data_IF_275042103738
#
_entry.id   IF_275042103738
#
_cell.length_a   1.000
_cell.length_b   1.000
_cell.length_c   1.000
_cell.angle_alpha   90.00
_cell.angle_beta   90.00
_cell.angle_gamma   90.00
#
_symmetry.space_group_name_H-M   'P 1'
#
loop_
_entity.id
_entity.type
_entity.pdbx_description
1 polymer ?
#
# COMPACT_ATOMS: atom_id res chain seq x y z
N UNK A 1 -15.18 11.23 4.22
CA UNK A 1 -16.42 11.56 3.90
C UNK A 1 -17.13 12.02 5.70
N UNK A 2 -17.08 11.17 6.43
CA UNK A 2 -18.04 11.03 7.43
C UNK A 2 -17.05 12.43 8.28
N UNK A 3 -16.43 12.57 8.33
CA UNK A 3 -15.39 14.27 8.80
C UNK A 3 -15.63 15.42 8.31
N UNK A 4 -16.21 14.93 6.87
CA UNK A 4 -17.08 16.10 5.82
C UNK A 4 -18.06 16.29 6.28
N UNK A 5 -18.81 15.69 6.17
CA UNK A 5 -20.21 15.30 6.41
C UNK A 5 -20.76 16.12 7.90
N UNK A 6 -19.69 15.63 8.85
CA UNK A 6 -19.84 16.39 9.85
C UNK A 6 -20.21 15.02 11.05
N UNK A 7 -19.81 15.18 12.00
CA UNK A 7 -19.76 14.22 13.49
C UNK A 7 -20.52 15.12 14.41
N UNK A 8 -21.09 14.13 15.48
CA UNK A 8 -21.32 14.93 16.95
C UNK A 8 -20.71 15.13 17.73
N UNK A 9 -20.19 16.27 18.04
CA UNK A 9 -19.54 16.61 18.65
C UNK A 9 -20.16 17.25 20.19
N UNK A 10 -21.18 16.41 20.56
CA UNK A 10 -21.89 16.66 22.06
C UNK A 10 -22.99 17.49 21.85
N UNK A 11 -23.84 17.55 22.50
CA UNK A 11 -24.88 18.66 22.84
C UNK A 11 -24.80 20.52 22.59
N UNK A 12 -23.72 20.42 22.63
CA UNK A 12 -23.65 22.04 22.86
C UNK A 12 -23.25 22.68 21.51
N UNK A 13 -22.68 21.56 20.41
CA UNK A 13 -21.98 22.13 19.49
C UNK A 13 -22.46 21.29 18.20
N UNK A 14 -23.27 20.19 18.03
CA UNK A 14 -23.98 19.63 17.45
C UNK A 14 -23.44 18.79 16.24
N UNK A 15 -23.67 18.22 15.14
CA UNK A 15 -23.34 18.20 13.77
C UNK A 15 -22.10 19.39 13.58
N UNK A 16 -20.86 18.30 13.10
CA UNK A 16 -20.11 19.86 13.00
C UNK A 16 -19.16 18.92 11.72
N UNK A 17 -19.08 19.75 10.60
CA UNK A 17 -17.52 19.28 9.64
C UNK A 17 -16.39 19.70 9.57
N UNK A 18 -15.70 18.61 10.32
CA UNK A 18 -14.34 19.03 10.73
C UNK A 18 -13.37 19.47 9.78
N UNK A 19 -13.75 18.82 8.70
CA UNK A 19 -12.40 18.67 7.34
C UNK A 19 -13.38 19.65 6.12
N UNK A 20 -12.24 19.78 5.86
CA UNK A 20 -13.01 20.66 4.20
C UNK A 20 -13.04 19.51 3.01
N UNK A 21 -13.64 19.96 1.69
CA UNK A 21 -14.20 18.52 1.15
C UNK A 21 -13.08 17.96 0.66
N UNK A 22 -12.83 16.61 0.62
CA UNK A 22 -11.83 15.06 0.28
C UNK A 22 -11.35 15.19 -0.94
N UNK A 23 -12.30 15.45 -1.89
CA UNK A 23 -11.66 14.96 -3.42
C UNK A 23 -11.32 16.62 -4.41
N UNK A 24 -10.49 16.61 -4.22
CA UNK A 24 -9.46 17.67 -4.34
C UNK A 24 -8.28 17.15 -5.01
N UNK A 25 -7.83 18.13 -6.26
CA UNK A 25 -6.23 18.06 -6.24
C UNK A 25 -5.60 19.03 -5.86
N UNK A 26 -6.21 20.30 -5.12
CA UNK A 26 -5.59 21.51 -5.07
C UNK A 26 -4.80 21.47 -3.34
N UNK A 27 -3.74 22.10 -3.34
CA UNK A 27 -2.94 22.29 -2.42
C UNK A 27 -3.35 23.89 -1.68
N UNK A 28 -4.03 24.64 -2.24
CA UNK A 28 -4.67 26.34 -1.95
C UNK A 28 -5.16 25.64 -0.70
N UNK A 29 -5.22 26.72 0.18
CA UNK A 29 -5.46 27.21 1.84
C UNK A 29 -5.67 28.63 1.37
N UNK A 30 -7.21 28.92 1.72
CA UNK A 30 -7.81 30.21 1.98
C UNK A 30 -7.09 30.83 2.71
N UNK A 31 -7.03 32.13 2.73
CA UNK A 31 -6.35 33.42 3.31
C UNK A 31 -6.75 33.25 4.98
N UNK A 32 -8.18 33.56 4.91
CA UNK A 32 -8.87 33.17 6.68
C UNK A 32 -8.33 31.67 7.29
N UNK A 33 -7.95 30.97 6.61
CA UNK A 33 -7.26 29.80 7.21
C UNK A 33 -5.87 30.08 8.16
N UNK A 34 -4.92 30.28 6.75
CA UNK A 34 -3.64 30.28 6.73
C UNK A 34 -3.29 31.62 8.33
N UNK A 35 -4.41 32.66 8.06
CA UNK A 35 -4.68 33.65 9.10
C UNK A 35 -4.83 33.24 10.52
N UNK A 36 -6.01 32.16 10.52
CA UNK A 36 -6.11 31.72 12.12
C UNK A 36 -4.88 30.12 12.48
N UNK A 37 -4.49 29.81 11.61
CA UNK A 37 -3.09 28.85 11.81
C UNK A 37 -1.60 29.53 11.99
N UNK A 38 -1.64 30.38 11.54
CA UNK A 38 -0.73 31.51 12.61
C UNK A 38 -1.07 31.88 13.64
N UNK A 39 -2.20 32.43 14.38
CA UNK A 39 -2.69 32.27 14.99
C UNK A 39 -2.48 31.46 16.51
N UNK A 40 -2.75 30.31 15.66
CA UNK A 40 -2.83 29.11 16.50
C UNK A 40 -1.59 28.71 16.99
N UNK A 41 -0.47 29.04 16.12
CA UNK A 41 0.71 28.60 16.10
C UNK A 41 1.77 29.31 17.13
N UNK A 42 1.40 30.48 16.87
CA UNK A 42 1.82 31.35 17.64
C UNK A 42 1.85 31.51 19.35
N UNK A 43 0.43 30.97 19.67
CA UNK A 43 -0.30 31.01 20.80
C UNK A 43 -0.04 29.14 21.48
N UNK A 44 0.34 28.49 20.61
CA UNK A 44 1.29 27.25 20.83
C UNK A 44 2.17 27.10 21.22
N UNK A 45 2.91 26.81 20.10
CA UNK A 45 4.54 27.05 20.05
C UNK A 45 5.54 28.09 19.86
N UNK A 46 4.76 29.19 20.22
CA UNK A 46 5.85 30.31 19.99
C UNK A 46 5.98 31.36 18.64
N UNK A 47 6.60 32.23 18.21
CA UNK A 47 6.42 33.34 17.31
C UNK A 47 7.38 32.43 16.44
N UNK A 48 8.62 32.30 17.33
CA UNK A 48 9.89 31.77 16.30
C UNK A 48 9.08 30.06 15.02
N UNK A 49 7.88 29.75 15.45
CA UNK A 49 7.71 28.43 14.62
C UNK A 49 5.86 29.37 13.85
N UNK A 50 6.40 30.47 13.67
CA UNK A 50 5.52 31.27 12.65
C UNK A 50 6.48 32.01 11.21
N UNK A 51 5.70 31.47 9.94
CA UNK A 51 6.81 32.04 9.35
C UNK A 51 6.46 33.42 8.85
N UNK A 52 8.03 34.10 8.30
CA UNK A 52 7.63 35.98 7.92
C UNK A 52 6.05 36.31 7.59
N UNK A 53 6.01 35.59 6.10
CA UNK A 53 5.38 35.02 5.25
C UNK A 53 4.73 34.02 5.12
N UNK A 54 2.75 34.14 5.03
CA UNK A 54 1.90 32.71 4.89
C UNK A 54 2.92 32.01 3.61
N UNK A 55 3.12 30.44 4.17
CA UNK A 55 3.34 29.62 3.14
C UNK A 55 2.30 29.90 2.39
N UNK A 56 2.94 29.20 0.60
CA UNK A 56 1.68 29.15 -0.27
C UNK A 56 2.16 28.27 -0.90
N UNK A 57 1.32 27.13 -1.28
CA UNK A 57 1.78 25.90 -2.41
C UNK A 57 1.37 26.16 -3.69
N UNK A 58 1.69 25.48 -4.20
CA UNK A 58 1.62 25.85 -6.07
C UNK A 58 0.49 24.55 -6.53
N UNK A 59 -0.62 24.58 -6.68
CA UNK A 59 -1.27 23.24 -7.39
C UNK A 59 -0.78 23.03 -8.69
N UNK A 60 -0.94 21.53 -8.93
CA UNK A 60 -0.82 21.03 -10.43
C UNK A 60 -1.17 22.03 -11.35
N UNK A 61 -0.74 22.36 -12.77
CA UNK A 61 -1.49 23.59 -13.75
C UNK A 61 -2.90 22.99 -14.28
N UNK A 62 -3.39 21.50 -14.07
CA UNK A 62 -4.43 21.16 -14.48
C UNK A 62 -5.67 21.01 -13.22
N UNK A 63 -4.97 21.31 -12.32
CA UNK A 63 -5.74 21.28 -10.78
C UNK A 63 -7.43 22.07 -10.76
N UNK A 64 -8.71 21.72 -10.61
CA UNK A 64 -9.61 21.96 -10.27
C UNK A 64 -9.72 23.72 -9.72
N UNK A 65 -10.09 24.27 -10.07
CA UNK A 65 -9.37 25.86 -9.78
C UNK A 65 -10.06 26.53 -8.54
N UNK A 66 -11.21 26.12 -8.51
CA UNK A 66 -12.03 26.48 -7.01
C UNK A 66 -11.58 25.89 -5.97
N UNK A 67 -11.29 24.46 -5.69
CA UNK A 67 -10.63 24.28 -4.69
C UNK A 67 -9.79 23.81 -3.51
N UNK A 68 -10.30 23.82 -2.23
CA UNK A 68 -9.05 24.03 -1.08
C UNK A 68 -8.34 22.71 -1.00
N UNK A 69 -7.42 22.65 -0.53
CA UNK A 69 -6.62 21.51 -0.01
C UNK A 69 -7.50 20.80 1.17
N UNK A 70 -7.33 19.56 1.48
CA UNK A 70 -8.09 18.88 2.56
C UNK A 70 -7.37 19.02 3.65
N UNK A 71 -8.06 20.01 5.05
CA UNK A 71 -7.69 20.47 5.73
C UNK A 71 -8.55 20.60 7.31
N UNK A 72 -8.42 20.69 8.21
CA UNK A 72 -9.26 21.04 9.87
C UNK A 72 -10.18 22.26 8.86
N UNK A 73 -11.15 22.35 9.38
CA UNK A 73 -11.84 23.95 9.20
C UNK A 73 -11.84 24.66 10.05
N UNK A 74 -10.89 24.28 11.57
CA UNK A 74 -10.57 24.79 11.99
C UNK A 74 -9.23 24.14 12.96
N UNK A 75 -8.20 24.88 12.83
CA UNK A 75 -7.30 24.29 13.90
C UNK A 75 -7.27 24.41 15.48
N UNK A 76 -7.71 25.17 16.13
CA UNK A 76 -8.67 25.10 17.23
C UNK A 76 -8.83 24.00 17.89
N UNK A 77 -9.83 22.93 16.82
CA UNK A 77 -10.21 21.31 17.12
C UNK A 77 -8.82 20.75 17.32
N UNK A 78 -7.70 20.98 18.29
CA UNK A 78 -6.97 20.11 17.95
C UNK A 78 -7.37 18.45 18.50
N UNK A 79 -6.69 17.46 18.29
CA UNK A 79 -6.65 15.94 17.99
C UNK A 79 -7.53 15.39 19.15
N UNK A 80 -6.24 15.79 20.48
CA UNK A 80 -6.77 15.45 21.67
C UNK A 80 -8.64 16.03 22.56
N UNK A 81 -8.74 17.15 22.05
CA UNK A 81 -10.24 17.77 22.15
C UNK A 81 -11.13 16.93 21.53
N UNK A 82 -10.88 16.37 20.37
CA UNK A 82 -11.83 15.28 19.46
C UNK A 82 -11.92 13.68 20.16
N UNK A 83 -11.11 13.49 21.10
CA UNK A 83 -10.66 12.01 21.26
C UNK A 83 -12.14 11.12 21.48
N UNK A 84 -13.06 11.61 22.62
CA UNK A 84 -14.19 11.45 23.22
C UNK A 84 -15.74 11.33 22.05
N UNK A 85 -14.90 11.84 20.83
CA UNK A 85 -16.23 12.17 20.12
C UNK A 85 -16.19 11.63 18.88
N UNK A 86 -15.02 10.95 18.21
CA UNK A 86 -14.27 10.03 17.23
C UNK A 86 -13.95 8.75 17.90
N UNK A 87 -14.72 7.88 16.53
CA UNK A 87 -13.91 6.73 16.85
C UNK A 87 -12.44 6.85 16.00
N UNK A 88 -11.36 5.71 16.56
CA UNK A 88 -10.46 5.65 16.67
C UNK A 88 -9.70 5.48 15.25
N UNK A 89 -10.46 5.35 14.73
CA UNK A 89 -9.73 5.50 13.43
C UNK A 89 -10.02 6.95 12.25
N UNK A 90 -11.12 7.14 12.19
CA UNK A 90 -11.47 8.91 12.41
C UNK A 90 -10.41 9.90 12.73
N UNK A 91 -10.39 9.57 14.67
CA UNK A 91 -9.19 10.35 15.37
C UNK A 91 -7.92 10.46 14.38
N UNK A 92 -7.52 9.33 13.94
CA UNK A 92 -6.20 8.98 13.58
C UNK A 92 -6.11 9.80 12.24
N UNK A 93 -7.13 9.86 11.39
CA UNK A 93 -7.28 10.63 9.92
C UNK A 93 -7.06 11.93 10.01
N UNK A 94 -8.19 12.32 11.26
CA UNK A 94 -8.28 13.72 11.70
C UNK A 94 -7.06 14.37 11.79
N UNK A 95 -6.35 13.71 13.07
CA UNK A 95 -4.70 13.66 13.48
C UNK A 95 -3.97 14.05 12.20
N UNK A 96 -3.52 13.04 11.26
CA UNK A 96 -2.78 13.44 10.19
C UNK A 96 -2.97 14.52 9.43
N UNK A 97 -4.50 15.09 9.02
CA UNK A 97 -4.87 16.16 8.30
C UNK A 97 -4.29 17.31 8.69
N UNK A 98 -4.52 17.36 10.52
CA UNK A 98 -4.17 18.21 10.96
C UNK A 98 -3.19 18.50 11.04
N UNK A 99 -2.11 17.66 11.82
CA UNK A 99 -0.54 17.82 11.75
C UNK A 99 0.10 18.38 10.15
N UNK A 100 -0.55 17.57 9.38
CA UNK A 100 -0.11 18.09 7.93
C UNK A 100 -0.38 19.45 8.00
N UNK A 101 -1.55 20.02 7.62
CA UNK A 101 -2.05 21.42 7.55
C UNK A 101 -1.29 22.49 8.25
N UNK A 102 -1.10 21.84 9.72
CA UNK A 102 -0.40 23.08 10.65
C UNK A 102 1.36 23.02 9.96
N UNK A 103 1.64 21.73 10.16
CA UNK A 103 3.36 21.59 9.36
C UNK A 103 3.37 22.61 8.39
N UNK A 104 2.91 22.39 7.47
CA UNK A 104 2.41 23.31 6.24
C UNK A 104 2.43 24.81 6.16
N UNK A 105 2.12 25.26 7.44
CA UNK A 105 2.02 26.64 7.84
C UNK A 105 3.12 27.10 8.86
N UNK A 106 3.78 26.28 9.40
CA UNK A 106 4.87 26.33 10.82
C UNK A 106 5.97 27.09 9.50
N UNK A 107 7.26 27.66 10.38
CA UNK A 107 8.52 27.50 9.44
C UNK A 107 9.07 26.04 9.90
N UNK A 108 10.11 26.59 8.67
CA UNK A 108 10.93 25.10 8.34
C UNK A 108 11.80 24.62 9.43
N UNK A 109 11.90 23.58 9.42
CA UNK A 109 13.43 22.83 10.26
C UNK A 109 14.56 23.38 9.72
N UNK A 110 15.74 23.54 10.88
CA UNK A 110 17.00 24.23 10.64
C UNK A 110 17.98 22.73 10.86
N UNK A 111 18.43 22.47 10.10
CA UNK A 111 19.32 21.14 10.57
C UNK A 111 20.72 21.58 9.88
N UNK A 112 21.98 21.09 10.72
CA UNK A 112 23.06 21.12 10.92
C UNK A 112 23.54 20.06 10.20
N UNK A 113 24.30 19.94 8.93
CA UNK A 113 24.67 18.45 8.27
C UNK A 113 26.27 18.92 8.25
N UNK A 114 26.97 17.51 8.79
CA UNK A 114 27.98 17.57 8.90
C UNK A 114 28.37 16.22 7.84
N UNK A 115 29.68 16.34 7.38
CA UNK A 115 30.04 15.58 5.90
C UNK A 115 31.48 15.22 6.58
N UNK A 116 31.80 13.93 6.68
CA UNK A 116 33.39 13.62 7.21
C UNK A 116 34.07 13.08 5.68
N UNK A 117 35.10 13.42 5.25
CA UNK A 117 35.97 12.73 4.21
C UNK A 117 37.24 11.71 5.10
N UNK A 118 37.08 10.46 4.99
CA UNK A 118 38.23 9.85 5.65
C UNK A 118 39.49 9.15 5.11
N UNK A 119 40.63 9.69 4.91
CA UNK A 119 41.13 9.32 3.75
C UNK A 119 42.11 7.91 4.59
N UNK A 120 42.36 6.47 3.84
CA UNK A 120 42.83 5.74 4.49
C UNK A 120 43.78 5.30 3.51
N UNK A 121 45.07 5.55 3.47
CA UNK A 121 45.62 5.51 2.00
C UNK A 121 45.34 5.93 0.87
N UNK A 122 45.44 4.59 -0.02
CA UNK A 122 44.46 4.93 -1.34
C UNK A 122 42.85 4.80 -0.93
N UNK A 123 42.74 4.61 -0.05
CA UNK A 123 40.97 4.87 -0.13
C UNK A 123 40.30 5.90 0.90
N UNK A 124 38.89 6.16 0.20
CA UNK A 124 38.50 6.86 1.19
C UNK A 124 36.78 6.79 1.32
N UNK A 125 36.75 7.24 2.58
CA UNK A 125 35.47 6.74 3.34
C UNK A 125 34.84 8.13 3.56
N UNK A 126 33.67 8.04 3.19
CA UNK A 126 32.83 8.47 3.93
C UNK A 126 31.24 8.33 4.60
N UNK A 127 31.43 9.49 6.10
CA UNK A 127 30.51 9.44 6.80
C UNK A 127 29.71 10.36 6.66
N UNK A 128 28.34 10.64 6.83
CA UNK A 128 27.31 12.12 7.00
C UNK A 128 26.74 11.82 7.78
N UNK A 129 25.78 13.02 8.85
CA UNK A 129 24.87 13.17 9.81
C UNK A 129 24.44 14.45 9.92
N UNK A 130 23.28 14.63 10.75
CA UNK A 130 22.59 16.03 10.53
C UNK A 130 22.23 16.13 12.15
N UNK A 131 22.33 17.01 12.37
CA UNK A 131 21.90 17.40 14.02
C UNK A 131 20.83 19.20 13.95
N UNK A 132 19.24 18.24 14.36
CA UNK A 132 18.52 19.61 14.49
C UNK A 132 18.85 21.01 15.35
N UNK A 133 19.14 22.17 14.48
CA UNK A 133 19.59 23.42 15.28
C UNK A 133 17.64 23.84 16.18
N UNK A 134 17.00 23.56 14.60
CA UNK A 134 15.57 23.97 15.14
C UNK A 134 14.78 23.69 14.90
N UNK A 135 13.53 22.68 15.07
CA UNK A 135 12.56 21.34 14.94
C UNK A 135 11.54 21.99 13.56
N UNK A 136 11.73 23.59 13.81
CA UNK A 136 10.30 24.36 13.22
C UNK A 136 8.90 23.12 13.11
N UNK A 137 8.13 23.01 11.66
CA UNK A 137 7.51 21.82 11.42
C UNK A 137 7.57 20.53 11.89
N UNK A 138 8.26 20.16 12.18
CA UNK A 138 8.78 18.56 12.87
C UNK A 138 8.34 18.85 14.27
N UNK A 139 8.15 19.62 14.94
CA UNK A 139 7.52 19.57 16.11
C UNK A 139 5.92 19.01 15.98
N UNK A 140 5.31 19.07 14.75
CA UNK A 140 4.22 18.46 14.82
C UNK A 140 3.76 17.40 13.72
N UNK A 141 4.85 17.66 12.70
CA UNK A 141 4.69 16.57 11.57
C UNK A 141 6.05 15.49 11.27
N UNK A 142 6.11 14.65 11.92
CA UNK A 142 7.63 13.77 11.91
C UNK A 142 7.27 13.16 9.83
N UNK A 143 8.48 13.67 9.30
CA UNK A 143 8.22 12.83 7.78
C UNK A 143 9.58 11.53 8.20
N UNK A 144 8.63 10.64 7.96
CA UNK A 144 9.08 8.89 8.08
C UNK A 144 9.43 8.81 6.62
N UNK A 145 11.07 9.09 5.82
CA UNK A 145 11.10 8.34 4.80
C UNK A 145 11.43 7.46 5.05
N UNK A 146 10.97 6.37 3.97
CA UNK A 146 10.96 4.84 3.75
C UNK A 146 11.84 4.53 3.51
N UNK A 147 13.33 5.37 3.15
CA UNK A 147 14.53 4.35 2.41
C UNK A 147 16.01 5.02 2.83
N UNK A 148 15.63 6.12 3.26
CA UNK A 148 17.08 7.29 3.69
C UNK A 148 17.10 7.33 5.19
N UNK A 149 16.10 7.25 6.05
CA UNK A 149 16.62 7.27 7.81
C UNK A 149 17.97 6.05 8.10
N UNK A 150 18.42 5.20 7.59
CA UNK A 150 19.34 4.80 8.34
C UNK A 150 20.63 5.56 7.92
N UNK A 151 20.86 6.98 7.22
CA UNK A 151 22.49 7.50 6.98
C UNK A 151 22.27 8.64 8.03
N UNK A 152 21.12 9.83 8.19
CA UNK A 152 21.01 10.86 7.94
C UNK A 152 20.70 11.42 9.79
N UNK A 153 20.48 10.68 10.38
CA UNK A 153 19.87 10.88 11.71
C UNK A 153 21.17 10.50 13.08
N UNK A 154 22.09 10.15 12.29
CA UNK A 154 22.94 9.65 13.41
C UNK A 154 23.77 11.25 13.83
N UNK A 155 24.14 11.53 14.73
CA UNK A 155 25.13 12.51 15.37
C UNK A 155 26.19 11.93 15.38
N UNK A 156 27.00 12.60 14.42
CA UNK A 156 28.63 12.49 14.38
C UNK A 156 29.46 12.90 15.61
N UNK A 157 30.42 12.34 15.59
CA UNK A 157 31.15 12.95 16.86
C UNK A 157 31.84 13.91 16.81
N UNK A 158 32.51 14.74 17.36
CA UNK A 158 33.56 15.73 16.77
C UNK A 158 34.45 15.16 16.76
N UNK A 159 35.14 16.04 15.51
CA UNK A 159 36.32 15.73 15.11
C UNK A 159 37.11 16.74 14.32
N UNK A 160 38.69 16.91 14.67
CA UNK A 160 38.99 18.25 13.63
C UNK A 160 39.45 17.89 12.43
N UNK A 161 39.74 18.87 11.15
CA UNK A 161 40.91 18.60 10.29
C UNK A 161 41.81 17.83 10.32
N UNK A 162 42.45 17.00 9.57
CA UNK A 162 43.74 16.43 10.00
C UNK A 162 43.60 15.01 11.52
N UNK A 163 42.95 15.21 12.09
CA UNK A 163 42.59 13.95 13.02
C UNK A 163 42.48 12.77 12.38
N UNK A 164 43.79 11.85 13.36
CA UNK A 164 44.26 10.58 13.54
C UNK A 164 42.65 10.19 13.87
N UNK A 165 41.92 9.28 13.11
CA UNK A 165 41.45 8.18 13.17
C UNK A 165 41.88 6.70 13.39
N UNK A 166 41.66 6.15 14.69
CA UNK A 166 41.91 4.76 14.62
C UNK A 166 40.84 3.72 14.57
N UNK A 167 41.58 2.69 13.46
CA UNK A 167 40.44 1.68 12.26
C UNK A 167 39.80 0.56 13.69
N UNK A 168 38.89 0.60 14.11
CA UNK A 168 38.41 -0.39 15.35
C UNK A 168 37.57 -1.80 14.90
N UNK A 169 37.17 -1.55 13.34
CA UNK A 169 36.50 -2.79 12.50
C UNK A 169 36.06 -2.38 11.41
N UNK A 170 35.92 -3.67 10.32
CA UNK A 170 36.13 -3.45 9.09
C UNK A 170 34.66 -4.57 8.98
N UNK A 171 33.47 -4.01 8.02
CA UNK A 171 32.10 -4.86 8.31
C UNK A 171 31.81 -5.06 7.20
N UNK A 172 32.18 -6.38 6.41
CA UNK A 172 31.85 -6.00 5.23
C UNK A 172 30.31 -6.57 4.95
N UNK A 173 29.99 -5.39 4.42
CA UNK A 173 27.98 -5.74 3.90
C UNK A 173 28.01 -6.43 2.16
N UNK A 174 27.63 -7.76 1.76
CA UNK A 174 27.06 -7.97 0.75
C UNK A 174 25.78 -7.10 0.73
N UNK A 175 25.61 -6.93 -0.75
CA UNK A 175 23.99 -6.03 -1.20
C UNK A 175 23.89 -6.92 -2.56
N UNK A 176 22.28 -6.84 -2.61
CA UNK A 176 21.95 -7.28 -3.61
C UNK A 176 21.15 -6.32 -4.54
N UNK A 177 20.86 -6.06 -5.92
CA UNK A 177 20.10 -5.21 -6.35
C UNK A 177 18.96 -5.72 -6.42
N UNK A 178 17.64 -4.86 -6.24
CA UNK A 178 16.42 -5.08 -5.76
C UNK A 178 15.86 -5.24 -7.12
N UNK A 179 14.72 -6.04 -7.25
CA UNK A 179 13.99 -5.42 -8.75
C UNK A 179 12.59 -4.10 -8.01
N UNK A 180 12.39 -3.96 -9.06
CA UNK A 180 11.47 -2.56 -8.76
C UNK A 180 10.35 -2.92 -7.87
N UNK A 181 10.18 -2.30 -6.92
CA UNK A 181 8.97 -2.76 -5.49
C UNK A 181 7.51 -2.77 -6.10
N UNK A 182 6.77 -3.77 -5.67
CA UNK A 182 5.13 -3.82 -6.43
C UNK A 182 4.64 -2.50 -6.12
N UNK A 183 3.49 -1.76 -6.69
CA UNK A 183 2.64 -0.83 -6.20
C UNK A 183 1.78 -1.87 -4.79
N UNK A 184 2.03 -0.30 -3.87
CA UNK A 184 1.00 -0.40 -3.25
C UNK A 184 -0.31 0.71 -3.82
N UNK A 185 -1.35 0.52 -2.78
CA UNK A 185 -2.21 1.16 -2.97
C UNK A 185 -1.82 2.91 -3.09
N UNK A 186 -1.02 3.31 -1.90
CA UNK A 186 -0.50 4.75 -2.65
C UNK A 186 0.50 4.72 -3.70
N UNK A 187 1.44 3.82 -3.72
CA UNK A 187 2.36 4.26 -5.06
C UNK A 187 1.42 3.94 -6.28
N UNK A 188 0.31 3.20 -6.38
CA UNK A 188 -0.59 3.29 -7.33
C UNK A 188 -1.30 4.58 -7.35
N UNK A 189 -2.31 5.13 -6.73
CA UNK A 189 -2.33 6.38 -6.84
C UNK A 189 -1.66 7.42 -7.24
N UNK A 190 -0.58 7.20 -6.73
CA UNK A 190 0.74 8.84 -6.99
C UNK A 190 0.98 7.88 -8.23
N UNK A 191 1.13 6.95 -9.23
CA UNK A 191 1.89 6.54 -10.02
C UNK A 191 0.80 6.85 -11.43
N UNK A 192 -0.64 6.74 -10.68
CA UNK A 192 -2.10 7.29 -11.41
C UNK A 192 -2.07 9.22 -12.09
N UNK A 193 -1.58 9.39 -10.87
CA UNK A 193 -1.91 10.76 -10.83
C UNK A 193 -0.66 11.67 -11.71
N UNK A 194 0.58 10.94 -11.17
CA UNK A 194 1.71 11.68 -12.49
C UNK A 194 1.45 11.34 -13.29
N UNK A 195 1.06 10.15 -14.26
CA UNK A 195 1.00 10.10 -15.48
C UNK A 195 -0.59 10.49 -15.81
N UNK A 196 -1.35 11.54 -15.01
CA UNK A 196 -2.62 11.79 -15.59
C UNK A 196 -3.70 11.26 -15.84
N UNK A 197 -3.93 9.97 -15.28
CA UNK A 197 -4.68 9.17 -15.22
C UNK A 197 -5.78 8.93 -14.10
N UNK A 198 -7.43 9.28 -14.33
CA UNK A 198 -7.95 9.53 -12.82
C UNK A 198 -8.05 10.75 -12.32
N UNK A 199 -8.99 11.23 -11.80
CA UNK A 199 -9.23 11.87 -10.88
C UNK A 199 -9.47 11.88 -9.25
N UNK A 200 -9.44 13.17 -8.22
CA UNK A 200 -9.65 12.38 -7.13
C UNK A 200 -11.15 11.54 -6.61
N UNK A 201 -12.36 11.71 -7.88
CA UNK A 201 -12.89 10.92 -7.68
C UNK A 201 -13.11 9.69 -7.38
N UNK A 202 -12.12 9.00 -9.30
CA UNK A 202 -11.89 7.78 -9.64
C UNK A 202 -11.04 6.81 -8.96
N UNK A 203 -9.96 7.77 -8.03
CA UNK A 203 -8.61 6.65 -7.05
C UNK A 203 -9.08 5.74 -7.04
N UNK A 204 -10.07 5.78 -5.72
CA UNK A 204 -10.63 4.53 -5.11
C UNK A 204 -11.56 3.68 -5.17
N UNK A 205 -12.68 3.87 -6.53
CA UNK A 205 -13.29 3.42 -7.28
C UNK A 205 -12.63 2.34 -8.08
N UNK A 206 -11.29 3.26 -8.70
CA UNK A 206 -10.73 2.18 -9.67
C UNK A 206 -9.70 1.15 -9.15
N UNK A 207 -9.36 1.39 -7.97
CA UNK A 207 -8.58 0.10 -7.16
C UNK A 207 -9.70 -0.58 -7.18
N UNK A 208 -10.76 -0.58 -6.37
CA UNK A 208 -11.80 -1.56 -6.02
C UNK A 208 -12.40 -2.16 -7.10
N UNK A 209 -12.26 -1.77 -8.79
CA UNK A 209 -13.01 -1.96 -9.49
C UNK A 209 -12.22 -3.68 -9.83
N UNK A 210 -10.88 -3.01 -9.70
CA UNK A 210 -10.02 -4.04 -10.56
C UNK A 210 -9.46 -5.40 -9.28
N UNK A 211 -9.62 -5.04 -7.99
CA UNK A 211 -9.86 -6.33 -7.00
C UNK A 211 -11.33 -6.85 -7.05
N UNK A 212 -12.22 -6.58 -7.43
CA UNK A 212 -13.32 -6.95 -6.78
C UNK A 212 -13.71 -7.74 -8.08
N UNK A 213 -13.00 -7.17 -9.58
CA UNK A 213 -13.23 -8.04 -10.99
C UNK A 213 -12.08 -9.24 -10.49
N UNK A 214 -11.01 -9.17 -9.68
CA UNK A 214 -10.06 -10.23 -10.08
C UNK A 214 -9.16 -10.05 -11.17
N UNK A 215 -8.73 -8.99 -10.86
CA UNK A 215 -7.40 -8.76 -12.16
C UNK A 215 -6.02 -8.38 -11.48
N UNK A 216 -6.51 -7.97 -9.89
CA UNK A 216 -5.02 -8.38 -9.17
C UNK A 216 -5.84 -8.17 -8.08
N UNK A 217 -4.93 -8.81 -7.08
CA UNK A 217 -4.95 -9.43 -5.74
C UNK A 217 -3.90 -8.56 -4.67
N UNK A 218 -4.54 -8.22 -3.21
CA UNK A 218 -3.44 -7.80 -1.99
C UNK A 218 -2.79 -8.99 -1.53
N UNK A 219 -1.23 -8.85 -1.87
CA UNK A 219 -0.53 -9.78 -0.97
C UNK A 219 0.31 -8.82 -0.39
N UNK A 220 0.46 -9.20 1.13
CA UNK A 220 1.72 -8.15 1.75
C UNK A 220 1.13 -6.84 1.72
N UNK A 221 0.06 -6.28 1.67
CA UNK A 221 -0.36 -4.55 1.19
C UNK A 221 0.02 -4.53 -0.41
N UNK A 222 0.48 -5.03 -1.18
CA UNK A 222 1.03 -4.91 -2.29
C UNK A 222 0.11 -5.81 -3.55
N UNK A 223 -0.26 -5.21 -4.72
CA UNK A 223 -0.96 -5.69 -5.71
C UNK A 223 0.14 -6.46 -6.80
N UNK A 224 -0.46 -7.85 -6.68
CA UNK A 224 -0.18 -8.72 -7.95
C UNK A 224 -1.24 -9.06 -8.57
N UNK A 225 -0.76 -9.06 -9.99
CA UNK A 225 -1.79 -9.30 -11.31
C UNK A 225 -1.95 -10.79 -11.31
N UNK A 226 -3.43 -10.86 -11.57
CA UNK A 226 -3.77 -12.26 -11.22
C UNK A 226 -3.49 -12.73 -13.11
N UNK A 227 -3.76 -13.98 -13.47
CA UNK A 227 -3.30 -14.88 -14.61
C UNK A 227 -4.61 -14.46 -15.51
N UNK A 228 -5.95 -13.69 -14.95
CA UNK A 228 -7.23 -13.09 -15.71
C UNK A 228 -6.93 -11.64 -15.99
N UNK A 229 -5.71 -11.25 -15.12
CA UNK A 229 -5.61 -9.84 -15.31
C UNK A 229 -4.78 -9.67 -16.50
N UNK A 230 -3.78 -10.79 -16.78
CA UNK A 230 -2.57 -10.52 -17.65
C UNK A 230 -2.92 -10.76 -18.84
N UNK A 231 -4.33 -12.18 -19.05
CA UNK A 231 -4.65 -12.34 -19.94
C UNK A 231 -5.47 -11.09 -20.75
N UNK A 232 -6.62 -10.65 -19.99
CA UNK A 232 -7.29 -9.30 -20.55
C UNK A 232 -6.47 -8.05 -20.50
N UNK A 233 -5.44 -7.93 -20.11
CA UNK A 233 -4.09 -6.76 -20.36
C UNK A 233 -3.52 -6.93 -21.86
N UNK A 234 -3.26 -8.50 -22.21
CA UNK A 234 -2.53 -8.95 -23.14
C UNK A 234 -3.71 -8.48 -24.74
N UNK A 235 -5.00 -9.26 -23.97
CA UNK A 235 -6.21 -9.06 -25.20
C UNK A 235 -6.03 -7.46 -25.34
N UNK A 236 -6.34 -6.69 -24.66
CA UNK A 236 -6.46 -5.19 -24.93
C UNK A 236 -5.05 -4.55 -25.53
N UNK A 237 -4.38 -5.35 -25.30
CA UNK A 237 -2.99 -4.61 -26.14
C UNK A 237 -3.34 -5.09 -27.62
N UNK A 238 -3.35 -6.13 -27.74
CA UNK A 238 -3.70 -6.94 -29.18
C UNK A 238 -4.69 -6.37 -30.09
N UNK A 239 -5.82 -6.10 -29.58
CA UNK A 239 -7.05 -5.64 -30.42
C UNK A 239 -7.35 -4.59 -30.19
N UNK A 240 -7.18 -3.33 -28.99
CA UNK A 240 -7.37 -2.27 -28.69
C UNK A 240 -5.75 -1.15 -28.56
N UNK A 241 -4.67 -1.31 -28.51
CA UNK A 241 -3.58 -0.76 -28.67
C UNK A 241 -3.57 0.84 -28.36
N UNK A 242 -4.54 1.68 -29.28
CA UNK A 242 -4.62 2.76 -29.12
C UNK A 242 -5.57 3.43 -28.12
N UNK A 243 -6.24 3.02 -27.50
CA UNK A 243 -7.42 2.84 -26.53
C UNK A 243 -6.98 2.54 -25.02
N UNK A 244 -5.88 1.76 -25.17
CA UNK A 244 -5.61 1.27 -23.47
C UNK A 244 -4.06 1.78 -23.14
N UNK A 245 -3.29 3.06 -24.21
CA UNK A 245 -2.69 4.00 -24.02
C UNK A 245 -2.53 4.14 -23.27
N UNK A 246 -1.40 4.86 -22.00
CA UNK A 246 -1.44 5.83 -21.20
C UNK A 246 -1.60 7.40 -21.25
N UNK A 247 -0.86 7.23 -22.53
CA UNK A 247 -1.55 9.14 -22.58
C UNK A 247 -2.45 9.14 -23.51
N UNK A 248 -3.28 8.37 -24.09
CA UNK A 248 -4.79 8.28 -24.87
C UNK A 248 -5.20 8.47 -23.54
N UNK A 249 -5.41 7.66 -22.28
CA UNK A 249 -6.48 8.12 -21.03
C UNK A 249 -6.01 9.40 -20.82
N UNK A 250 -4.64 9.72 -20.53
CA UNK A 250 -4.55 11.23 -19.85
C UNK A 250 -4.96 12.30 -20.61
N UNK A 251 -4.84 12.16 -21.90
CA UNK A 251 -5.44 12.95 -23.07
C UNK A 251 -7.11 13.46 -23.03
N UNK A 252 -7.96 12.00 -22.53
CA UNK A 252 -9.28 11.75 -22.65
C UNK A 252 -9.90 12.30 -21.53
N UNK A 253 -9.14 12.34 -20.02
CA UNK A 253 -9.71 12.65 -19.07
C UNK A 253 -9.29 14.59 -19.06
N UNK A 254 -8.03 15.19 -19.91
CA UNK A 254 -7.96 16.30 -19.95
C UNK A 254 -9.04 16.79 -20.83
N UNK A 255 -9.65 16.14 -21.91
CA UNK A 255 -10.76 16.60 -23.01
C UNK A 255 -12.23 16.61 -21.82
N UNK A 256 -12.18 15.93 -20.76
CA UNK A 256 -13.20 15.59 -19.84
C UNK A 256 -13.04 17.34 -18.79
N UNK A 257 -12.13 17.38 -18.10
CA UNK A 257 -11.54 18.89 -17.79
C UNK A 257 -12.02 20.19 -18.98
N UNK A 258 -12.01 19.75 -20.10
CA UNK A 258 -11.62 21.20 -21.25
C UNK A 258 -13.50 21.30 -21.26
N UNK A 259 -14.10 20.29 -21.38
CA UNK A 259 -15.82 20.29 -20.91
C UNK A 259 -16.11 20.76 -19.96
N UNK A 260 -15.92 20.70 -18.75
CA UNK A 260 -16.75 21.34 -17.45
C UNK A 260 -15.75 22.29 -17.81
N UNK A 261 -14.84 23.13 -17.83
CA UNK A 261 -14.65 24.73 -18.06
C UNK A 261 -15.45 25.53 -19.44
N UNK A 262 -15.81 24.40 -19.71
CA UNK A 262 -16.84 24.95 -21.34
C UNK A 262 -15.46 25.00 -22.91
N UNK A 263 -14.52 24.78 -22.04
CA UNK A 263 -14.06 25.45 -23.91
C UNK A 263 -14.14 23.78 -25.00
N UNK A 264 -14.69 22.88 -24.66
CA UNK A 264 -15.18 22.10 -25.30
C UNK A 264 -16.20 21.44 -25.94
N UNK A 265 -16.71 20.55 -26.08
CA UNK A 265 -18.54 20.29 -26.59
C UNK A 265 -18.33 18.72 -26.33
N UNK A 266 -18.98 18.12 -25.43
CA UNK A 266 -18.61 16.73 -24.90
C UNK A 266 -19.66 16.01 -26.28
N UNK A 267 -20.58 15.97 -27.02
CA UNK A 267 -20.69 15.32 -27.83
C UNK A 267 -19.96 15.54 -29.09
N UNK A 268 -18.92 16.16 -29.35
CA UNK A 268 -18.12 15.94 -30.06
C UNK A 268 -16.34 15.54 -29.61
N UNK A 269 -16.71 14.95 -28.46
CA UNK A 269 -15.43 14.35 -27.89
C UNK A 269 -16.39 12.87 -27.71
N UNK A 270 -17.41 12.53 -27.27
CA UNK A 270 -18.05 10.88 -27.25
C UNK A 270 -18.01 10.24 -28.59
N UNK A 271 -18.03 11.06 -29.72
CA UNK A 271 -18.39 11.07 -31.54
C UNK A 271 -17.21 10.22 -31.35
N UNK A 272 -15.77 11.67 -31.31
CA UNK A 272 -14.35 11.44 -32.12
C UNK A 272 -14.05 10.02 -31.33
N UNK A 273 -14.32 10.01 -30.25
CA UNK A 273 -14.18 8.11 -29.21
C UNK A 273 -14.64 6.95 -29.75
N UNK A 274 -16.16 7.15 -30.05
CA UNK A 274 -16.74 6.59 -30.23
C UNK A 274 -17.02 5.68 -31.79
N UNK A 275 -17.06 6.84 -32.61
CA UNK A 275 -16.85 6.23 -34.15
C UNK A 275 -16.10 5.10 -34.30
N UNK A 276 -14.25 5.71 -34.13
CA UNK A 276 -13.53 4.60 -33.89
C UNK A 276 -13.90 3.19 -33.19
N UNK A 277 -13.89 3.48 -32.07
CA UNK A 277 -13.93 2.34 -31.36
C UNK A 277 -14.66 1.64 -31.82
N UNK A 278 -16.36 1.41 -31.86
CA UNK A 278 -16.93 0.88 -32.46
C UNK A 278 -16.65 -0.51 -33.65
N UNK A 279 -15.67 0.44 -34.64
CA UNK A 279 -15.28 -0.43 -35.50
C UNK A 279 -14.35 -1.25 -35.17
N UNK A 280 -13.48 -1.34 -33.99
CA UNK A 280 -12.22 -1.93 -33.45
C UNK A 280 -13.37 -3.07 -32.71
N UNK A 281 -14.36 -2.73 -31.75
CA UNK A 281 -14.97 -3.73 -30.92
C UNK A 281 -15.59 -4.31 -32.14
N UNK A 282 -16.11 -4.25 -33.49
CA UNK A 282 -16.87 -4.79 -34.26
C UNK A 282 -15.66 -6.21 -34.65
N UNK A 283 -14.74 -5.68 -34.93
CA UNK A 283 -13.55 -6.49 -35.66
C UNK A 283 -13.18 -7.62 -34.06
N UNK A 284 -12.50 -7.16 -33.02
CA UNK A 284 -12.58 -7.94 -31.94
C UNK A 284 -13.78 -8.97 -31.76
N UNK A 285 -14.69 -8.57 -31.68
CA UNK A 285 -15.59 -9.21 -31.48
C UNK A 285 -16.03 -10.92 -32.50
N UNK A 286 -15.28 -10.15 -33.97
CA UNK A 286 -15.11 -11.19 -35.09
C UNK A 286 -13.78 -12.10 -34.56
N UNK A 287 -13.00 -11.69 -34.16
CA UNK A 287 -11.49 -12.60 -34.12
C UNK A 287 -11.13 -13.05 -32.66
N UNK A 288 -11.72 -12.02 -31.51
CA UNK A 288 -11.88 -13.17 -30.33
C UNK A 288 -13.26 -14.35 -30.24
N UNK A 289 -12.94 -15.30 -30.66
CA UNK A 289 -13.86 -16.31 -29.99
C UNK A 289 -13.83 -16.21 -28.13
N UNK A 290 -14.97 -17.72 -28.36
CA UNK A 290 -14.53 -17.45 -26.35
C UNK A 290 -12.99 -17.85 -26.50
N UNK A 291 -12.86 -17.21 -25.59
CA UNK A 291 -11.32 -17.65 -24.45
C UNK A 291 -11.78 -18.20 -23.40
N UNK A 292 -11.70 -18.97 -23.51
CA UNK A 292 -11.94 -20.50 -22.40
C UNK A 292 -10.33 -20.74 -21.85
N UNK A 293 -11.02 -20.11 -20.56
CA UNK A 293 -9.43 -20.28 -19.72
C UNK A 293 -9.44 -21.98 -19.60
N UNK A 294 -8.66 -22.62 -20.38
CA UNK A 294 -7.93 -23.71 -19.76
C UNK A 294 -7.96 -24.04 -18.21
N UNK A 295 -8.86 -24.91 -18.10
CA UNK A 295 -8.90 -24.87 -16.45
C UNK A 295 -7.33 -25.73 -16.06
N UNK A 296 -6.78 -25.49 -15.40
CA UNK A 296 -5.68 -26.67 -15.01
C UNK A 296 -5.90 -27.41 -14.71
N UNK A 297 -6.22 -28.70 -15.63
CA UNK A 297 -6.38 -30.31 -15.48
C UNK A 297 -5.74 -30.72 -14.20
N UNK A 298 -6.08 -31.43 -13.30
CA UNK A 298 -5.28 -32.33 -12.16
C UNK A 298 -5.74 -33.70 -12.28
N UNK A 299 -4.81 -34.56 -11.60
CA UNK A 299 -5.14 -36.42 -11.53
C UNK A 299 -6.44 -36.13 -10.63
N UNK A 300 -6.74 -35.26 -10.15
CA UNK A 300 -7.81 -35.62 -8.87
C UNK A 300 -8.90 -36.22 -9.99
N UNK A 301 -9.69 -37.70 -9.88
CA UNK A 301 -11.06 -37.89 -10.33
C UNK A 301 -12.10 -37.05 -9.39
N UNK A 302 -13.24 -37.18 -10.15
CA UNK A 302 -14.78 -36.66 -9.73
C UNK A 302 -15.11 -37.54 -9.21
N UNK A 303 -15.32 -37.75 -7.74
CA UNK A 303 -15.94 -38.76 -7.29
C UNK A 303 -17.36 -39.12 -7.73
N UNK A 304 -18.37 -38.08 -8.17
CA UNK A 304 -19.41 -37.94 -8.82
C UNK A 304 -19.44 -38.77 -10.12
N UNK A 305 -18.74 -38.61 -11.11
CA UNK A 305 -18.31 -39.12 -12.49
C UNK A 305 -17.16 -39.88 -13.46
N UNK A 306 -16.07 -39.51 -12.33
CA UNK A 306 -14.62 -40.08 -12.63
C UNK A 306 -14.23 -39.49 -13.98
N UNK A 307 -14.77 -38.00 -14.22
CA UNK A 307 -13.13 -36.87 -15.30
C UNK A 307 -12.66 -36.42 -13.89
N UNK A 308 -11.93 -35.92 -14.57
CA UNK A 308 -10.41 -35.46 -14.11
C UNK A 308 -11.14 -34.34 -13.88
N UNK A 309 -11.02 -33.31 -12.66
CA UNK A 309 -11.07 -32.61 -12.24
C UNK A 309 -10.33 -31.60 -12.28
N UNK A 310 -10.61 -29.95 -12.43
CA UNK A 310 -9.96 -28.73 -12.71
C UNK A 310 -9.81 -27.67 -12.02
N UNK A 311 -9.05 -27.59 -11.86
CA UNK A 311 -8.66 -25.97 -10.88
C UNK A 311 -9.48 -24.62 -11.42
N UNK A 312 -10.53 -24.43 -10.25
CA UNK A 312 -11.44 -23.09 -10.24
C UNK A 312 -10.43 -22.43 -9.70
N UNK A 313 -10.61 -20.87 -9.75
CA UNK A 313 -10.41 -19.74 -8.98
C UNK A 313 -12.12 -19.27 -8.50
N UNK A 314 -12.22 -19.20 -7.45
CA UNK A 314 -13.24 -18.71 -6.26
C UNK A 314 -12.94 -17.88 -5.54
N UNK A 315 -13.95 -16.74 -4.93
CA UNK A 315 -14.21 -16.09 -3.93
C UNK A 315 -13.10 -16.62 -2.36
N UNK A 316 -12.72 -17.76 -2.81
CA UNK A 316 -12.27 -18.28 -1.47
C UNK A 316 -10.44 -18.55 -1.75
N UNK A 317 -10.69 -18.71 -2.95
CA UNK A 317 -9.04 -19.34 -3.40
C UNK A 317 -9.21 -20.49 -4.72
N UNK A 318 -8.32 -21.23 -5.06
CA UNK A 318 -8.31 -21.73 -5.98
C UNK A 318 -8.88 -22.94 -5.56
N UNK A 319 -9.63 -23.93 -6.47
CA UNK A 319 -10.43 -25.14 -5.93
C UNK A 319 -10.57 -26.04 -6.92
N UNK A 320 -10.33 -27.26 -6.44
CA UNK A 320 -11.10 -28.22 -7.60
C UNK A 320 -12.73 -28.35 -7.92
N UNK A 321 -12.89 -27.91 -9.20
CA UNK A 321 -14.35 -28.44 -9.75
C UNK A 321 -13.99 -29.44 -10.69
N UNK A 322 -15.39 -30.07 -10.91
CA UNK A 322 -15.78 -31.19 -11.96
C UNK A 322 -15.70 -30.50 -13.00
N UNK A 323 -15.17 -30.71 -14.49
CA UNK A 323 -15.51 -30.08 -15.62
C UNK A 323 -16.79 -29.99 -16.41
N UNK A 324 -17.86 -31.41 -15.56
CA UNK A 324 -18.94 -31.66 -16.28
C UNK A 324 -20.09 -30.65 -15.25
N UNK A 325 -20.13 -29.68 -15.62
CA UNK A 325 -20.92 -28.45 -14.54
C UNK A 325 -21.57 -28.24 -16.02
N UNK A 326 -23.24 -27.90 -15.84
CA UNK A 326 -23.92 -27.82 -14.79
C UNK A 326 -24.35 -29.60 -14.36
N UNK A 327 -24.09 -30.24 -15.35
CA UNK A 327 -24.70 -31.79 -14.64
C UNK A 327 -23.79 -32.39 -13.60
N UNK A 328 -22.57 -31.85 -13.13
CA UNK A 328 -21.90 -32.77 -12.29
C UNK A 328 -21.32 -31.49 -11.31
N UNK A 329 -22.03 -30.93 -10.14
CA UNK A 329 -21.76 -30.00 -9.47
C UNK A 329 -20.37 -30.42 -8.21
N UNK A 330 -19.77 -31.26 -8.49
CA UNK A 330 -19.04 -31.68 -7.35
C UNK A 330 -17.96 -30.97 -7.36
N UNK A 331 -17.24 -30.09 -6.55
CA UNK A 331 -16.41 -29.48 -6.15
C UNK A 331 -15.53 -29.66 -4.78
N UNK A 332 -14.18 -29.91 -4.98
CA UNK A 332 -13.45 -30.12 -3.60
C UNK A 332 -12.09 -28.94 -3.24
N UNK A 333 -11.85 -28.36 -2.31
CA UNK A 333 -10.96 -27.58 -1.67
C UNK A 333 -9.59 -27.93 -2.31
N UNK A 334 -9.00 -27.25 -2.94
CA UNK A 334 -7.53 -27.59 -3.41
C UNK A 334 -6.76 -27.19 -2.28
N UNK A 335 -6.06 -28.18 -1.61
CA UNK A 335 -5.55 -28.23 -0.36
C UNK A 335 -3.82 -27.93 -0.67
N UNK A 336 -3.29 -26.95 -0.43
CA UNK A 336 -2.20 -26.54 -0.85
C UNK A 336 -1.51 -27.29 0.17
N UNK A 337 -0.38 -28.37 -0.04
CA UNK A 337 0.40 -28.49 1.02
C UNK A 337 1.95 -27.90 0.93
N UNK A 338 2.25 -28.00 2.29
CA UNK A 338 3.52 -27.36 2.76
C UNK A 338 4.23 -28.75 2.45
N UNK A 339 4.32 -29.78 2.13
CA UNK A 339 5.18 -31.34 2.35
C UNK A 339 5.86 -31.27 3.89
N UNK A 340 5.41 -30.80 4.74
CA UNK A 340 5.67 -31.46 6.50
C UNK A 340 4.28 -32.49 6.62
N UNK A 341 4.87 -33.31 7.47
CA UNK A 341 3.64 -33.98 7.88
C UNK A 341 2.88 -33.62 9.03
N UNK A 342 2.31 -33.94 9.41
CA UNK A 342 1.72 -33.43 10.66
C UNK A 342 1.81 -34.16 12.01
N UNK A 343 2.40 -33.29 13.26
CA UNK A 343 3.39 -33.95 14.44
C UNK A 343 1.96 -35.39 15.21
N UNK A 344 0.81 -34.88 14.75
CA UNK A 344 -0.03 -35.93 15.55
C UNK A 344 0.25 -36.77 14.80
N UNK A 345 -0.16 -37.10 13.15
CA UNK A 345 -1.43 -38.25 12.85
C UNK A 345 -0.86 -38.15 11.75
N UNK A 346 0.49 -37.41 11.77
CA UNK A 346 1.40 -37.83 10.33
C UNK A 346 0.95 -37.68 8.95
N UNK A 347 -0.19 -37.09 8.87
CA UNK A 347 -1.13 -36.77 7.46
C UNK A 347 -0.69 -35.34 6.68
N UNK A 348 -1.27 -34.72 6.20
CA UNK A 348 -0.31 -33.96 5.18
C UNK A 348 -0.70 -32.11 6.39
N UNK A 349 0.26 -31.41 6.20
CA UNK A 349 0.04 -30.55 6.48
C UNK A 349 -0.46 -29.63 5.53
N UNK A 350 -1.39 -28.90 5.25
CA UNK A 350 -2.12 -27.97 4.60
C UNK A 350 -2.43 -26.71 4.43
N UNK A 351 -2.25 -25.56 3.95
CA UNK A 351 -2.28 -23.92 4.06
C UNK A 351 -3.90 -23.86 3.36
N UNK A 352 -4.74 -23.16 4.64
CA UNK A 352 -5.51 -22.41 5.24
C UNK A 352 -5.81 -20.77 5.35
N UNK A 353 -7.08 -20.44 4.98
CA UNK A 353 -7.72 -18.91 5.25
C UNK A 353 -8.58 -19.07 6.46
N UNK A 354 -8.03 -18.14 7.65
CA UNK A 354 -9.49 -17.47 7.90
C UNK A 354 -10.48 -16.84 7.70
N UNK A 355 -11.59 -16.75 8.49
CA UNK A 355 -12.67 -16.18 7.66
C UNK A 355 -11.93 -14.30 7.74
N UNK A 356 -10.81 -13.96 8.37
CA UNK A 356 -10.28 -12.30 8.14
C UNK A 356 -9.35 -12.44 7.67
N UNK A 357 -8.96 -13.63 6.41
CA UNK A 357 -8.39 -13.55 5.32
C UNK A 357 -6.54 -13.93 6.06
N UNK A 358 -6.56 -13.91 7.45
CA UNK A 358 -5.24 -14.53 7.95
C UNK A 358 -4.62 -16.06 7.46
N UNK A 359 -3.77 -16.01 7.07
CA UNK A 359 -2.93 -17.57 6.39
C UNK A 359 -2.63 -18.72 7.43
N UNK A 360 -3.07 -19.80 7.81
CA UNK A 360 -2.52 -20.60 9.28
C UNK A 360 -2.52 -22.42 8.11
N UNK A 361 -1.95 -22.89 9.06
CA UNK A 361 -1.43 -24.28 8.79
C UNK A 361 -2.25 -25.43 9.69
N UNK A 362 -2.86 -26.27 8.67
CA UNK A 362 -3.61 -26.91 9.29
C UNK A 362 -3.56 -28.33 9.10
N UNK A 363 -3.99 -29.56 9.80
CA UNK A 363 -4.22 -30.64 9.20
C UNK A 363 -5.03 -30.72 8.05
N UNK A 364 -5.03 -31.92 6.85
CA UNK A 364 -5.53 -31.99 5.62
C UNK A 364 -6.58 -33.32 6.75
N UNK A 365 -6.69 -33.92 7.67
CA UNK A 365 -7.08 -34.81 8.14
C UNK A 365 -8.11 -34.01 8.78
N UNK A 366 -8.19 -33.09 9.19
CA UNK A 366 -9.62 -32.33 10.39
C UNK A 366 -10.81 -32.66 9.55
N UNK A 367 -12.02 -33.53 10.24
CA UNK A 367 -11.67 -33.02 11.89
C UNK A 367 -11.12 -34.02 12.77
N UNK A 368 -10.88 -35.10 12.35
CA UNK A 368 -10.29 -35.72 12.77
C UNK A 368 -8.69 -35.73 13.93
N UNK A 369 -8.25 -34.66 13.17
CA UNK A 369 -6.90 -34.20 14.11
C UNK A 369 -7.10 -32.56 13.85
N UNK A 370 -6.76 -32.29 15.13
CA UNK A 370 -7.39 -30.61 15.19
C UNK A 370 -6.18 -30.12 15.63
N UNK A 371 -4.92 -30.13 14.52
CA UNK A 371 -3.38 -29.99 14.52
C UNK A 371 -3.59 -28.20 13.94
N UNK A 372 -3.38 -26.96 14.01
CA UNK A 372 -2.81 -26.19 13.90
C UNK A 372 -1.98 -25.04 13.87
N UNK A 373 -1.36 -24.19 13.38
CA UNK A 373 -0.20 -23.54 13.50
C UNK A 373 -0.62 -22.17 12.89
N UNK A 374 -0.08 -21.23 13.39
CA UNK A 374 -0.58 -20.14 12.65
C UNK A 374 1.12 -19.39 12.10
N UNK A 375 1.90 -19.60 12.41
CA UNK A 375 3.46 -20.32 11.69
C UNK A 375 4.34 -21.26 10.76
N UNK A 376 4.62 -21.48 10.19
CA UNK A 376 4.80 -22.38 9.16
C UNK A 376 5.68 -23.83 9.70
N UNK A 377 5.01 -24.73 10.16
CA UNK A 377 5.76 -25.69 10.42
C UNK A 377 6.81 -26.18 9.52
N UNK A 378 7.74 -26.65 10.48
CA UNK A 378 9.02 -28.12 9.69
C UNK A 378 9.25 -28.91 10.28
N UNK A 379 9.70 -29.74 9.31
CA UNK A 379 10.17 -31.24 9.59
C UNK A 379 11.50 -31.52 10.75
N UNK A 380 11.56 -30.39 11.37
CA UNK A 380 12.95 -30.41 12.07
C UNK A 380 12.16 -30.63 13.64
N UNK A 381 12.51 -31.01 14.66
CA UNK A 381 12.48 -31.26 16.03
C UNK A 381 13.41 -30.36 17.11
N UNK A 382 12.39 -29.75 18.24
CA UNK A 382 13.19 -28.93 18.74
C UNK A 382 13.87 -29.57 19.84
N UNK A 383 15.66 -29.15 19.53
CA UNK A 383 16.76 -29.90 20.23
C UNK A 383 16.37 -30.18 21.70
N UNK A 384 15.47 -29.06 22.36
CA UNK A 384 15.94 -28.82 23.66
C UNK A 384 14.08 -29.99 24.01
N UNK A 385 13.75 -30.93 23.65
CA UNK A 385 12.87 -31.76 23.42
C UNK A 385 11.33 -30.80 23.42
N UNK A 386 11.11 -29.94 23.12
CA UNK A 386 10.05 -29.54 22.51
C UNK A 386 8.92 -29.84 21.13
N UNK A 387 8.08 -28.65 20.54
CA UNK A 387 7.47 -29.05 19.59
C UNK A 387 8.14 -29.29 18.31
N UNK A 388 7.75 -29.62 17.61
CA UNK A 388 8.36 -28.95 15.97
C UNK A 388 8.66 -27.22 15.70
N UNK A 389 9.50 -27.29 15.42
CA UNK A 389 10.40 -26.12 14.40
C UNK A 389 9.23 -25.18 14.06
N UNK A 390 8.64 -23.80 14.11
CA UNK A 390 8.18 -23.19 13.08
C UNK A 390 9.09 -21.94 12.30
N UNK A 391 8.81 -21.67 11.27
CA UNK A 391 9.52 -20.39 10.51
C UNK A 391 8.58 -19.11 10.80
N UNK A 392 9.18 -18.53 12.22
CA UNK A 392 8.67 -17.22 11.92
C UNK A 392 9.33 -15.90 11.21
N UNK A 393 8.44 -15.62 10.38
CA UNK A 393 8.98 -14.06 9.36
C UNK A 393 8.72 -12.69 9.92
N UNK A 394 9.98 -12.57 10.33
CA UNK A 394 10.30 -11.47 10.86
C UNK A 394 10.69 -10.17 10.04
N UNK A 395 11.27 -8.76 9.99
CA UNK A 395 11.82 -7.65 9.01
C UNK A 395 12.92 -7.96 8.61
N UNK A 396 14.04 -9.16 9.48
CA UNK A 396 15.25 -9.38 8.75
C UNK A 396 15.24 -10.90 9.21
N UNK A 397 16.07 -11.89 8.29
CA UNK A 397 15.87 -13.59 8.05
C UNK A 397 15.27 -14.18 8.92
N UNK A 398 14.38 -15.00 8.06
CA UNK A 398 13.19 -15.50 9.12
C UNK A 398 13.98 -16.74 9.88
N UNK A 399 13.77 -16.83 11.72
CA UNK A 399 13.93 -17.69 12.28
C UNK A 399 13.00 -18.93 12.29
N UNK A 400 13.57 -20.13 12.56
CA UNK A 400 13.41 -21.08 13.42
C UNK A 400 13.09 -21.03 15.10
N UNK A 401 11.64 -21.24 15.37
CA UNK A 401 11.41 -20.97 16.87
C UNK A 401 10.47 -22.59 17.20
N UNK A 402 10.50 -22.74 18.70
CA UNK A 402 9.99 -23.99 19.17
C UNK A 402 8.55 -23.53 18.89
N UNK A 403 7.58 -24.36 18.35
CA UNK A 403 6.23 -24.37 18.70
C UNK A 403 6.19 -24.71 19.77
N UNK A 404 6.37 -24.68 21.02
CA UNK A 404 5.95 -24.90 22.32
C UNK A 404 6.38 -23.47 22.64
N UNK A 405 5.57 -22.12 22.86
CA UNK A 405 6.11 -21.25 23.84
C UNK A 405 6.55 -20.80 25.19
N UNK A 406 6.79 -22.39 25.72
CA UNK A 406 7.31 -22.24 27.35
C UNK A 406 8.40 -23.10 27.04
N UNK A 407 9.46 -23.04 26.17
CA UNK A 407 10.44 -23.66 25.49
C UNK A 407 11.36 -23.01 25.25
N UNK A 408 11.11 -22.10 24.83
CA UNK A 408 12.32 -20.71 24.03
C UNK A 408 13.12 -21.20 23.16
N UNK A 409 13.49 -21.72 22.83
CA UNK A 409 14.29 -22.21 21.68
C UNK A 409 14.37 -21.55 20.59
N UNK A 410 15.20 -20.76 19.80
CA UNK A 410 14.85 -20.14 18.32
C UNK A 410 16.37 -20.30 17.82
N UNK A 411 16.27 -20.49 16.42
CA UNK A 411 17.79 -20.82 15.75
C UNK A 411 17.54 -19.69 14.38
N UNK A 412 18.48 -19.11 13.76
CA UNK A 412 18.23 -18.36 12.66
C UNK A 412 18.00 -19.83 11.55
N UNK A 413 17.63 -19.02 10.38
CA UNK A 413 17.40 -20.34 9.07
C UNK A 413 18.72 -19.78 8.56
N UNK A 414 19.66 -21.07 8.23
CA UNK A 414 21.08 -21.11 7.75
C UNK A 414 20.41 -21.30 6.31
N UNK A 415 20.52 -20.03 5.33
CA UNK A 415 20.96 -20.27 3.73
C UNK A 415 21.45 -21.02 3.43
N UNK A 416 20.56 -22.37 2.78
CA UNK A 416 21.33 -23.73 2.01
C UNK A 416 21.35 -23.86 0.30
#
# INVERSE_FOLDING_TARGET
QELYEGLSLGKKEGAQGLITYIRTDSTRVASQAQEEARRYIAEKYGDEYVPDKPNQYVSKKNAQGAHEAIRPTSPARDPESLKNYLSRDQLRLYQLIWERFLASQMSPALLEVTTLEIAAGTYQFRASGSVVKFPGFLRVYTVQEEETAEESDHVLPPVAEGELLKLIKLEPKQHFTQPPPRYSEATLVKTLEELGIGRPSTYAPTIDNILNRGYVVREQKQFVPTELGQIVVDLLKEYFSDIIDVQFTAHMEQKLDEIEEGELEWRGVVEEFYLPFAKLLAQAEKEIGEIVLEDEETDHECEKCGRKMVIKTGRYGKFLACPGFPDCRNTKPLLETIGVPCPFCKGEVVIRKSKRGKKFYGCSNYPYCDYLSWDKPTTQKCPDGGKILVEKQGKKKGKLVCGDKSCGYETQISDR
#
